data_IF_392561915712
#
_entry.id   IF_392561915712
#
_cell.length_a   1.000
_cell.length_b   1.000
_cell.length_c   1.000
_cell.angle_alpha   90.00
_cell.angle_beta   90.00
_cell.angle_gamma   90.00
#
_symmetry.space_group_name_H-M   'P 1'
#
loop_
_entity.id
_entity.type
_entity.pdbx_description
1 polymer ?
#
# COMPACT_ATOMS: atom_id res chain seq x y z
N UNK A 1 -4.61 2.63 12.95
CA UNK A 1 -5.78 2.60 12.86
C UNK A 1 -5.30 2.01 10.95
N UNK A 2 -6.78 1.63 10.59
CA UNK A 2 -6.48 0.84 9.42
C UNK A 2 -6.56 1.81 7.78
N UNK A 3 -5.67 1.63 7.20
CA UNK A 3 -6.11 2.27 5.75
C UNK A 3 -6.77 1.45 4.51
N UNK A 4 -8.05 2.13 4.63
CA UNK A 4 -8.67 1.22 3.41
C UNK A 4 -8.72 1.89 2.49
N UNK A 5 -8.03 1.79 0.96
CA UNK A 5 -8.41 2.88 -0.23
C UNK A 5 -8.78 2.68 -0.94
N UNK A 6 -10.07 2.85 -1.84
CA UNK A 6 -10.65 2.62 -2.99
C UNK A 6 -9.74 3.23 -4.08
N UNK A 7 -8.86 3.23 -4.29
CA UNK A 7 -7.74 3.46 -5.36
C UNK A 7 -6.42 3.19 -5.11
N UNK A 8 -6.31 1.88 -5.57
CA UNK A 8 -4.51 1.36 -5.81
C UNK A 8 -4.41 1.47 -7.27
N UNK A 9 -3.30 1.99 -7.34
CA UNK A 9 -2.04 2.37 -8.74
C UNK A 9 -0.93 2.05 -8.76
N UNK A 10 -0.80 0.76 -9.15
CA UNK A 10 0.80 0.26 -9.02
C UNK A 10 1.53 1.04 -10.35
N UNK A 11 2.46 1.84 -9.37
CA UNK A 11 3.50 2.48 -10.67
C UNK A 11 4.72 1.48 -10.81
N UNK A 12 4.70 1.08 -12.05
CA UNK A 12 5.64 0.07 -12.65
C UNK A 12 7.05 0.49 -13.01
N UNK A 13 6.88 2.42 -12.57
CA UNK A 13 8.27 3.02 -13.35
C UNK A 13 9.08 3.55 -12.31
N UNK A 14 10.07 2.77 -12.01
CA UNK A 14 11.33 3.31 -11.26
C UNK A 14 11.31 2.36 -9.56
N UNK A 15 10.21 1.76 -8.96
CA UNK A 15 10.71 1.27 -8.16
C UNK A 15 9.75 0.35 -7.53
N UNK A 16 9.85 -1.24 -8.41
CA UNK A 16 9.03 -2.34 -8.94
C UNK A 16 7.80 -2.97 -7.97
N UNK A 17 7.94 -2.30 -6.61
CA UNK A 17 7.13 -2.58 -5.04
C UNK A 17 6.70 -1.73 -4.74
N UNK A 18 6.24 -0.62 -5.31
CA UNK A 18 5.35 0.39 -4.93
C UNK A 18 4.04 0.91 -5.15
N UNK A 19 2.99 0.90 -4.52
CA UNK A 19 2.06 0.92 -4.10
C UNK A 19 1.19 2.33 -4.07
N UNK A 20 0.23 3.29 -4.34
CA UNK A 20 -0.08 4.30 -4.57
C UNK A 20 -1.16 4.47 -4.15
N UNK A 21 -1.77 5.24 -3.67
CA UNK A 21 -2.98 5.24 -2.89
C UNK A 21 -3.60 6.35 -1.53
N UNK A 22 -4.66 6.98 -1.63
CA UNK A 22 -5.09 8.08 -0.91
C UNK A 22 -5.58 7.52 -0.10
N UNK A 23 -5.31 7.78 1.35
CA UNK A 23 -6.43 7.62 2.71
C UNK A 23 -5.47 9.19 3.20
N UNK A 24 -6.17 9.13 4.80
CA UNK A 24 -5.78 10.27 5.54
C UNK A 24 -4.69 9.49 6.08
N UNK A 25 -3.36 9.50 6.70
CA UNK A 25 -2.19 9.08 7.30
C UNK A 25 -2.17 10.29 8.45
N UNK A 26 -1.63 10.24 9.33
CA UNK A 26 -0.77 11.14 10.14
C UNK A 26 0.57 10.57 10.84
N UNK A 27 1.66 11.91 11.13
CA UNK A 27 2.77 11.13 11.66
C UNK A 27 2.65 10.04 12.60
N UNK A 28 3.25 8.87 12.47
CA UNK A 28 2.81 7.64 13.65
C UNK A 28 1.76 6.19 12.58
N UNK A 29 1.48 6.95 11.32
CA UNK A 29 1.23 5.96 10.52
C UNK A 29 2.02 4.76 10.20
N UNK A 30 3.54 5.12 10.18
CA UNK A 30 4.66 4.19 9.24
C UNK A 30 4.13 2.73 10.16
N UNK A 31 4.55 2.10 8.61
CA UNK A 31 4.61 0.77 9.19
C UNK A 31 2.67 -0.49 9.66
N UNK A 32 1.94 0.67 8.94
CA UNK A 32 0.18 0.19 9.16
C UNK A 32 0.21 -1.05 7.89
N UNK A 33 -0.44 -1.68 8.02
CA UNK A 33 -1.28 -2.47 6.91
C UNK A 33 -1.83 -1.26 5.77
N UNK A 34 -2.03 -1.93 4.37
CA UNK A 34 -2.79 -1.06 3.80
C UNK A 34 -3.91 -2.46 3.17
N UNK A 35 -5.27 -2.23 3.44
CA UNK A 35 -5.99 -3.62 2.78
C UNK A 35 -6.79 -3.04 1.94
N UNK A 36 -6.70 -3.63 1.16
CA UNK A 36 -8.11 -3.95 -0.01
C UNK A 36 -9.78 -4.37 0.75
N UNK A 37 -10.43 -4.06 -0.13
CA UNK A 37 -11.84 -4.17 -0.07
C UNK A 37 -12.43 -5.57 0.42
N UNK A 38 -11.66 -6.58 0.32
CA UNK A 38 -11.50 -7.90 1.18
C UNK A 38 -10.74 -8.01 2.30
N UNK A 39 -10.35 -6.86 2.82
CA UNK A 39 -9.82 -6.84 4.09
C UNK A 39 -8.16 -7.69 3.84
N UNK A 40 -7.92 -7.78 2.66
CA UNK A 40 -6.49 -8.71 2.24
C UNK A 40 -5.24 -7.33 2.66
N UNK A 41 -4.39 -7.80 3.27
CA UNK A 41 -3.13 -6.74 3.22
C UNK A 41 -2.15 -7.07 1.74
N UNK A 42 -2.19 -6.01 1.10
CA UNK A 42 -1.61 -5.70 0.05
C UNK A 42 -0.42 -4.90 0.09
N UNK A 43 -0.48 -3.77 0.93
CA UNK A 43 0.78 -3.19 1.01
C UNK A 43 1.36 -3.09 2.19
N UNK A 44 2.35 -2.19 2.78
CA UNK A 44 2.83 -1.60 4.33
C UNK A 44 3.10 -0.39 3.97
N UNK A 45 1.98 0.96 4.39
CA UNK A 45 2.84 2.06 4.50
C UNK A 45 3.92 2.31 5.05
N UNK A 46 4.76 3.38 4.29
CA UNK A 46 6.04 3.74 4.08
C UNK A 46 6.45 5.43 4.30
N UNK A 47 5.85 5.96 3.55
CA UNK A 47 5.43 7.16 3.19
C UNK A 47 4.16 8.31 2.77
N UNK A 48 4.10 9.72 2.53
CA UNK A 48 3.52 10.35 2.20
C UNK A 48 4.32 11.04 0.82
N UNK A 49 3.94 11.34 0.11
CA UNK A 49 4.62 12.23 -0.82
C UNK A 49 3.91 13.42 -1.50
N UNK A 50 4.53 14.17 -1.38
CA UNK A 50 3.77 15.59 -2.10
C UNK A 50 3.41 15.58 -3.73
N UNK A 51 2.59 16.10 -4.23
CA UNK A 51 2.84 15.66 -6.05
C UNK A 51 1.73 16.90 -6.39
N UNK A 52 2.65 17.28 -7.89
CA UNK A 52 1.34 17.95 -8.10
C UNK A 52 -0.01 17.90 -8.13
N UNK A 53 -0.50 19.32 -7.68
CA UNK A 53 -2.10 19.34 -7.37
C UNK A 53 -3.13 18.35 -8.74
N UNK A 54 -3.53 17.48 -8.42
CA UNK A 54 -4.47 16.68 -9.52
C UNK A 54 -6.23 16.64 -8.82
N UNK A 55 -6.92 16.73 -9.71
CA UNK A 55 -8.48 16.57 -9.52
C UNK A 55 -9.02 15.28 -9.79
N UNK A 56 -9.36 14.52 -8.25
CA UNK A 56 -9.49 13.51 -8.43
C UNK A 56 -11.49 13.62 -7.64
N UNK A 57 -11.99 12.83 -8.45
CA UNK A 57 -14.08 12.81 -7.36
C UNK A 57 -14.11 14.30 -7.59
N UNK A 58 -13.26 15.28 -8.07
CA UNK A 58 -13.63 16.56 -8.13
C UNK A 58 -13.34 17.59 -6.77
N UNK A 59 -12.56 16.83 -6.12
CA UNK A 59 -11.25 17.55 -4.98
C UNK A 59 -9.79 18.07 -5.69
N UNK A 60 -9.07 18.21 -5.10
CA UNK A 60 -7.84 18.47 -5.28
C UNK A 60 -6.97 18.05 -4.58
N UNK A 61 -6.24 16.91 -5.09
CA UNK A 61 -5.28 15.81 -4.35
C UNK A 61 -3.85 16.74 -4.92
N UNK A 62 -3.44 16.51 -3.33
CA UNK A 62 -1.60 17.28 -3.14
C UNK A 62 -0.80 16.28 -2.90
N UNK A 63 -1.27 15.24 -2.27
CA UNK A 63 -0.54 14.37 -1.28
C UNK A 63 -1.05 12.90 -2.07
N UNK A 64 -0.37 11.73 -1.73
CA UNK A 64 -0.94 10.75 -2.11
C UNK A 64 0.34 9.91 -0.81
N UNK A 65 -0.12 8.64 -0.77
CA UNK A 65 0.63 7.58 -0.01
C UNK A 65 1.47 6.80 -0.51
N UNK A 66 2.61 6.15 0.05
CA UNK A 66 3.37 4.90 -1.00
C UNK A 66 3.51 4.19 0.59
N UNK A 67 3.26 3.06 -0.38
CA UNK A 67 3.45 1.35 0.46
C UNK A 67 4.29 0.59 0.32
N UNK A 68 5.04 -0.25 0.31
CA UNK A 68 5.87 -0.85 -0.23
C UNK A 68 4.56 -2.41 -0.31
N UNK A 69 4.44 -2.99 -1.73
CA UNK A 69 3.54 -4.09 -1.79
C UNK A 69 4.38 -5.28 -0.76
N UNK A 70 3.21 -5.99 -0.56
CA UNK A 70 3.19 -7.17 0.28
C UNK A 70 3.94 -8.43 0.08
N UNK A 71 3.90 -8.60 -1.69
CA UNK A 71 4.55 -9.51 -2.22
C UNK A 71 5.74 -9.54 -2.39
N UNK A 72 6.23 -8.39 -2.33
CA UNK A 72 7.77 -7.82 -2.83
C UNK A 72 8.38 -8.01 -1.30
N UNK A 73 7.62 -7.56 -0.12
CA UNK A 73 8.26 -8.18 1.37
C UNK A 73 8.16 -9.73 1.52
N UNK A 74 7.06 -10.77 1.01
CA UNK A 74 7.41 -11.39 1.05
C UNK A 74 8.50 -12.39 0.50
N UNK A 75 8.42 -11.88 -0.64
CA UNK A 75 9.75 -12.53 -1.88
C UNK A 75 10.98 -12.52 -1.16
N UNK A 76 11.35 -11.24 -0.27
CA UNK A 76 12.49 -11.51 0.65
C UNK A 76 12.28 -12.50 2.15
N UNK A 77 11.46 -12.82 2.54
CA UNK A 77 11.10 -14.01 3.99
C UNK A 77 11.67 -15.35 3.12
N UNK A 78 12.21 -16.47 4.07
CA UNK A 78 12.17 -17.40 4.14
C UNK A 78 10.98 -18.34 3.62
N UNK A 79 10.94 -19.41 2.35
CA UNK A 79 9.85 -19.58 1.45
C UNK A 79 9.18 -20.53 2.89
N UNK A 80 9.91 -21.22 3.63
CA UNK A 80 8.30 -21.77 5.18
C UNK A 80 7.71 -20.91 5.20
N UNK A 81 7.99 -19.25 5.95
CA UNK A 81 7.40 -18.65 6.25
C UNK A 81 6.35 -17.88 5.08
N UNK A 82 6.96 -17.74 4.23
CA UNK A 82 5.84 -17.18 2.64
C UNK A 82 4.98 -18.20 2.74
N UNK A 83 5.02 -19.59 2.65
CA UNK A 83 4.38 -20.38 2.50
C UNK A 83 3.36 -20.67 3.14
N UNK A 84 3.54 -20.45 4.36
CA UNK A 84 2.41 -20.18 5.85
C UNK A 84 1.71 -18.93 5.79
N UNK A 85 2.54 -17.67 5.13
CA UNK A 85 1.52 -16.79 5.12
C UNK A 85 0.94 -16.43 4.05
N UNK A 86 1.00 -17.42 3.10
CA UNK A 86 0.10 -17.74 1.93
C UNK A 86 -1.62 -18.46 2.02
N UNK A 87 -1.03 -19.38 3.09
CA UNK A 87 -2.43 -20.46 3.19
C UNK A 87 -2.96 -19.79 4.46
N UNK A 88 -2.44 -18.84 5.12
CA UNK A 88 -3.01 -17.92 6.19
C UNK A 88 -3.92 -16.88 5.63
N UNK A 89 -3.74 -16.55 4.45
CA UNK A 89 -3.88 -15.21 4.15
C UNK A 89 -5.09 -16.07 2.69
N UNK A 90 -5.56 -17.20 2.35
CA UNK A 90 -6.26 -17.92 1.25
C UNK A 90 -5.99 -17.15 0.06
N UNK A 91 -4.50 -16.69 -0.58
CA UNK A 91 -3.84 -16.62 -1.66
C UNK A 91 -3.80 -17.82 -2.51
#
# INVERSE_FOLDING_TARGET
MYAVSSLLTRSTRCLKNLLRYLTDTEAGASGSPVCDDDWLGVAMHCAARKISPESYKGETIKYHNEGIDIHAILDDLPPQLRQEIYEAQGW
#
